data_IF_783363771024
#
_entry.id   IF_783363771024
#
_cell.length_a   1.000
_cell.length_b   1.000
_cell.length_c   1.000
_cell.angle_alpha   90.00
_cell.angle_beta   90.00
_cell.angle_gamma   90.00
#
_symmetry.space_group_name_H-M   'P 1'
#
loop_
_entity.id
_entity.type
_entity.pdbx_description
1 polymer ?
#
# COMPACT_ATOMS: atom_id res chain seq x y z
N UNK A 1 5.92 1.26 -19.86
CA UNK A 1 5.17 0.50 -18.88
C UNK A 1 3.88 -0.67 -19.31
N UNK A 2 3.46 -0.62 -20.31
CA UNK A 2 2.49 -1.78 -20.79
C UNK A 2 3.32 -2.79 -21.05
N UNK A 3 4.93 -2.92 -20.52
CA UNK A 3 5.49 -4.29 -20.95
C UNK A 3 5.59 -5.24 -19.63
N UNK A 4 4.82 -4.70 -18.53
CA UNK A 4 4.87 -5.22 -17.20
C UNK A 4 3.52 -6.18 -16.67
N UNK A 5 2.70 -5.74 -17.81
CA UNK A 5 1.12 -6.10 -17.56
C UNK A 5 0.74 -7.41 -18.08
N UNK A 6 0.11 -8.20 -17.66
CA UNK A 6 -0.41 -9.64 -18.39
C UNK A 6 -1.72 -9.85 -18.58
N UNK A 7 -2.65 -10.01 -18.55
CA UNK A 7 -4.40 -10.35 -18.78
C UNK A 7 -4.97 -10.08 -17.97
N UNK A 8 -4.55 -10.23 -16.84
CA UNK A 8 -5.20 -10.49 -15.34
C UNK A 8 -5.01 -8.15 -15.07
N UNK A 9 -4.14 -7.59 -15.86
CA UNK A 9 -4.01 -6.41 -16.03
C UNK A 9 -5.03 -5.38 -16.30
N UNK A 10 -5.58 -5.46 -17.53
CA UNK A 10 -6.28 -4.54 -18.20
C UNK A 10 -7.30 -4.10 -17.13
N UNK A 11 -7.24 -4.73 -15.84
CA UNK A 11 -7.91 -3.60 -14.30
C UNK A 11 -7.07 -3.15 -14.07
N UNK A 12 -5.85 -3.64 -13.70
CA UNK A 12 -4.49 -2.30 -12.88
C UNK A 12 -4.32 -1.16 -13.84
N UNK A 13 -4.08 -1.27 -15.03
CA UNK A 13 -4.37 -0.37 -15.85
C UNK A 13 -5.30 0.76 -16.19
N UNK A 14 -6.21 -0.20 -16.08
CA UNK A 14 -7.23 1.12 -16.37
C UNK A 14 -7.65 1.62 -14.91
N UNK A 15 -7.28 1.07 -13.71
CA UNK A 15 -7.39 1.88 -12.60
C UNK A 15 -6.50 3.01 -12.51
N UNK A 16 -5.20 2.59 -13.07
CA UNK A 16 -3.81 3.83 -12.73
C UNK A 16 -4.23 4.57 -13.47
N UNK A 17 -4.72 4.47 -14.95
CA UNK A 17 -4.73 5.49 -16.31
C UNK A 17 -5.92 5.71 -16.21
N UNK A 18 -6.84 5.46 -15.63
CA UNK A 18 -8.55 5.83 -15.88
C UNK A 18 -9.08 5.83 -17.11
N UNK A 19 -8.33 4.73 -17.40
CA UNK A 19 -9.08 4.12 -18.68
C UNK A 19 -10.35 2.84 -19.02
N UNK A 20 -11.09 2.85 -19.13
CA UNK A 20 -12.48 1.58 -19.61
C UNK A 20 -11.96 0.61 -19.25
N UNK A 21 -12.47 0.04 -18.16
CA UNK A 21 -12.51 -1.58 -18.10
C UNK A 21 -13.82 -2.08 -19.16
N UNK A 22 -13.28 -3.73 -19.19
CA UNK A 22 -14.74 -4.47 -20.03
C UNK A 22 -15.73 -4.79 -19.33
N UNK A 23 -15.82 -5.08 -17.78
CA UNK A 23 -16.62 -5.69 -16.41
C UNK A 23 -18.07 -4.82 -17.02
N UNK A 24 -18.93 -5.91 -16.97
CA UNK A 24 -20.64 -5.40 -16.93
C UNK A 24 -21.33 -5.51 -15.13
N UNK A 25 -21.81 -4.14 -15.45
CA UNK A 25 -22.43 -4.13 -13.52
C UNK A 25 -22.99 -5.49 -13.33
N UNK A 26 -22.58 -6.01 -12.13
CA UNK A 26 -23.85 -7.03 -11.84
C UNK A 26 -25.47 -6.86 -11.53
N UNK A 27 -26.12 -7.51 -11.05
CA UNK A 27 -27.37 -7.00 -10.43
C UNK A 27 -27.41 -5.89 -9.25
N UNK A 28 -26.33 -6.56 -8.10
CA UNK A 28 -26.17 -5.44 -7.17
C UNK A 28 -26.29 -3.93 -7.60
N UNK A 29 -24.85 -3.82 -8.38
CA UNK A 29 -24.13 -3.24 -8.94
C UNK A 29 -25.57 -1.77 -9.39
N UNK A 30 -26.49 -2.74 -10.49
CA UNK A 30 -27.16 -2.03 -11.39
C UNK A 30 -28.23 -1.15 -10.27
N UNK A 31 -28.88 -2.38 -9.42
CA UNK A 31 -29.88 -1.82 -8.33
C UNK A 31 -29.31 -0.69 -7.59
N UNK A 32 -28.05 -0.51 -6.95
CA UNK A 32 -27.64 0.68 -6.58
C UNK A 32 -27.49 2.18 -7.07
N UNK A 33 -27.24 1.63 -8.60
CA UNK A 33 -27.12 2.56 -9.61
C UNK A 33 -28.71 3.66 -9.73
N UNK A 34 -29.79 3.03 -9.79
CA UNK A 34 -30.66 2.89 -9.49
C UNK A 34 -31.30 3.85 -8.63
N UNK A 35 -30.32 4.21 -7.81
CA UNK A 35 -31.01 5.20 -6.39
C UNK A 35 -29.70 6.53 -6.30
N UNK A 36 -29.76 7.44 -7.68
CA UNK A 36 -28.42 8.30 -7.40
C UNK A 36 -27.87 9.18 -6.44
N UNK A 37 -29.58 8.92 -5.60
CA UNK A 37 -29.41 10.66 -4.40
C UNK A 37 -29.32 10.02 -3.35
N UNK A 38 -29.34 8.48 -3.31
CA UNK A 38 -29.30 8.19 -2.01
C UNK A 38 -27.96 7.51 -1.19
N UNK A 39 -27.66 8.52 -0.34
CA UNK A 39 -26.01 8.16 0.43
C UNK A 39 -25.83 6.95 0.88
N UNK A 40 -26.49 5.87 0.92
CA UNK A 40 -26.82 4.42 1.50
C UNK A 40 -26.24 3.34 0.65
N UNK A 41 -26.95 3.80 -0.40
CA UNK A 41 -27.05 3.39 -2.09
C UNK A 41 -25.67 3.43 -2.58
N UNK A 42 -25.15 4.77 -2.55
CA UNK A 42 -24.21 5.18 -2.88
C UNK A 42 -22.40 4.22 -2.38
N UNK A 43 -23.16 4.39 -0.83
CA UNK A 43 -22.15 3.19 -0.06
C UNK A 43 -21.93 1.62 -0.04
N UNK A 44 -23.03 1.29 -0.59
CA UNK A 44 -23.22 -0.15 -0.90
C UNK A 44 -22.89 -0.55 -2.83
N UNK A 45 -23.01 0.33 -3.17
CA UNK A 45 -22.35 0.57 -4.74
C UNK A 45 -20.90 0.98 -4.86
N UNK A 46 -20.13 1.92 -3.89
CA UNK A 46 -19.14 1.78 -4.05
C UNK A 46 -18.39 0.33 -3.14
N UNK A 47 -18.54 -0.23 -2.41
CA UNK A 47 -18.36 -1.79 -1.77
C UNK A 47 -18.83 -2.25 -3.07
N UNK A 48 -19.39 -2.75 -3.61
CA UNK A 48 -19.75 -3.88 -4.83
C UNK A 48 -18.97 -3.51 -6.01
N UNK A 49 -18.45 -2.19 -6.04
CA UNK A 49 -17.27 -1.94 -7.19
C UNK A 49 -16.11 -2.44 -6.78
N UNK A 50 -15.75 -2.08 -5.35
CA UNK A 50 -14.53 -2.31 -4.61
C UNK A 50 -14.79 -4.07 -4.88
N UNK A 51 -15.57 -4.85 -4.79
CA UNK A 51 -15.18 -6.26 -5.59
C UNK A 51 -14.99 -6.49 -6.67
N UNK A 52 -15.32 -5.80 -7.12
CA UNK A 52 -14.36 -5.69 -8.78
C UNK A 52 -13.61 -5.12 -9.22
N UNK A 53 -12.78 -4.67 -8.37
CA UNK A 53 -11.44 -4.08 -8.75
C UNK A 53 -12.07 -2.94 -9.23
N UNK A 54 -13.22 -2.21 -9.41
CA UNK A 54 -13.38 -0.86 -10.00
C UNK A 54 -13.04 0.46 -9.11
N UNK A 55 -12.09 0.59 -8.56
CA UNK A 55 -11.51 1.33 -7.87
C UNK A 55 -12.13 2.99 -8.33
N UNK A 56 -11.84 3.45 -9.20
CA UNK A 56 -12.15 4.75 -9.83
C UNK A 56 -13.56 4.79 -9.90
N UNK A 57 -14.34 4.05 -10.30
CA UNK A 57 -16.41 4.07 -9.94
C UNK A 57 -16.66 4.23 -8.64
N UNK A 58 -15.64 3.36 -7.79
CA UNK A 58 -15.93 3.33 -6.57
C UNK A 58 -15.74 4.99 -5.53
N UNK A 59 -14.68 5.32 -6.06
CA UNK A 59 -14.39 6.88 -5.86
C UNK A 59 -15.48 8.25 -6.31
N UNK A 60 -15.90 8.00 -7.57
CA UNK A 60 -16.80 8.59 -8.12
C UNK A 60 -18.26 8.42 -7.38
N UNK A 61 -18.58 7.68 -7.25
CA UNK A 61 -19.62 6.90 -5.81
C UNK A 61 -19.78 7.42 -4.48
N UNK A 62 -19.04 7.65 -4.18
CA UNK A 62 -18.30 8.15 -2.69
C UNK A 62 -18.37 9.42 -2.94
N UNK A 63 -17.39 10.23 -3.97
CA UNK A 63 -17.73 11.62 -3.92
C UNK A 63 -19.16 12.18 -4.16
N UNK A 64 -20.14 11.55 -4.68
CA UNK A 64 -21.45 11.72 -4.94
C UNK A 64 -22.11 11.82 -3.55
N UNK A 65 -22.01 10.75 -2.95
CA UNK A 65 -22.31 10.54 -1.39
C UNK A 65 -21.73 11.24 -0.43
N UNK A 66 -20.55 12.22 -0.89
CA UNK A 66 -20.07 13.28 0.10
C UNK A 66 -20.48 14.20 -0.11
N UNK A 67 -20.92 14.73 -1.95
CA UNK A 67 -21.79 15.81 -2.16
C UNK A 67 -23.25 15.93 -1.27
N UNK A 68 -23.73 14.62 -0.95
CA UNK A 68 -24.93 14.96 -1.25
C UNK A 68 -24.90 15.10 1.55
N UNK A 69 -23.97 14.60 1.69
CA UNK A 69 -23.89 14.51 2.95
C UNK A 69 -22.31 14.74 3.56
N UNK A 70 -21.59 15.92 3.28
CA UNK A 70 -20.32 16.34 3.60
C UNK A 70 -19.92 16.35 4.64
N UNK A 71 -20.71 15.84 5.89
CA UNK A 71 -20.75 16.03 7.51
C UNK A 71 -20.27 14.66 7.65
N UNK A 72 -20.62 13.99 6.68
CA UNK A 72 -20.25 12.27 7.31
C UNK A 72 -19.05 11.52 6.94
N UNK A 73 -18.80 11.43 7.90
CA UNK A 73 -17.41 11.02 7.86
C UNK A 73 -16.95 9.83 6.49
N UNK A 74 -17.80 8.94 7.32
CA UNK A 74 -17.60 7.70 6.59
C UNK A 74 -17.62 7.18 5.45
N UNK A 75 -18.16 7.99 4.17
CA UNK A 75 -17.83 8.51 2.60
C UNK A 75 -16.08 8.48 2.55
N UNK A 76 -15.72 9.62 3.21
CA UNK A 76 -14.37 10.12 3.32
C UNK A 76 -13.23 8.92 3.67
N UNK A 77 -13.85 8.07 4.78
CA UNK A 77 -12.88 6.51 5.52
C UNK A 77 -13.11 5.80 4.43
N UNK A 78 -13.92 5.54 3.30
CA UNK A 78 -14.40 4.37 2.50
C UNK A 78 -13.26 4.86 1.58
N UNK A 79 -13.47 6.62 1.00
CA UNK A 79 -12.59 6.89 -0.34
C UNK A 79 -11.09 7.06 -0.26
N UNK A 80 -10.82 7.65 0.85
CA UNK A 80 -9.00 7.10 0.84
C UNK A 80 -8.27 6.05 0.67
N UNK A 81 -8.75 5.28 1.37
CA UNK A 81 -7.71 3.71 0.84
C UNK A 81 -7.83 3.82 -1.34
N UNK A 82 -9.28 4.07 -1.49
CA UNK A 82 -9.41 3.66 -3.31
C UNK A 82 -8.87 4.85 -3.71
N UNK A 83 -8.31 5.95 -3.34
CA UNK A 83 -7.31 6.82 -3.96
C UNK A 83 -5.96 6.68 -4.01
N UNK A 84 -5.41 5.44 -2.64
CA UNK A 84 -3.94 4.72 -2.63
C UNK A 84 -4.18 3.92 -3.34
N UNK A 85 -4.63 3.04 -4.03
CA UNK A 85 -5.07 1.75 -4.68
C UNK A 85 -5.37 2.14 -6.41
N UNK A 86 -5.33 3.95 -5.94
CA UNK A 86 -5.39 4.39 -7.94
C UNK A 86 -4.32 5.68 -7.99
N UNK A 87 -3.49 5.24 -7.28
CA UNK A 87 -2.38 6.09 -7.44
C UNK A 87 -2.64 7.84 -7.21
N UNK A 88 -3.90 8.37 -6.52
CA UNK A 88 -4.12 9.98 -5.87
C UNK A 88 -3.51 10.07 -5.10
N UNK A 89 -2.44 10.20 -4.13
CA UNK A 89 -1.92 9.85 -3.23
C UNK A 89 -2.38 11.44 -2.25
N UNK A 90 -2.01 12.36 -3.08
CA UNK A 90 -2.39 13.42 -2.55
C UNK A 90 -3.98 13.70 -1.93
N UNK A 91 -4.84 13.41 -2.50
CA UNK A 91 -6.67 13.63 -2.09
C UNK A 91 -6.85 12.40 -1.19
N UNK A 92 -5.65 10.63 -0.93
CA UNK A 92 -5.85 10.13 0.37
C UNK A 92 -5.60 11.04 1.19
N UNK A 93 -4.35 11.51 1.46
CA UNK A 93 -3.92 12.54 2.29
C UNK A 93 -4.95 13.63 3.00
N UNK A 94 -5.73 13.92 2.03
CA UNK A 94 -6.99 14.86 2.37
C UNK A 94 -8.01 14.19 3.15
N UNK A 95 -8.55 13.18 2.41
CA UNK A 95 -9.25 12.28 2.85
C UNK A 95 -9.10 11.98 4.60
N UNK A 96 -8.13 11.09 4.84
CA UNK A 96 -7.47 10.57 6.16
C UNK A 96 -7.05 12.00 7.21
N UNK A 97 -6.75 12.62 6.82
CA UNK A 97 -6.66 14.01 7.26
C UNK A 97 -7.93 14.88 8.15
N UNK A 98 -9.33 14.72 7.00
CA UNK A 98 -10.22 15.15 7.42
C UNK A 98 -10.44 14.04 8.23
N UNK A 99 -10.56 12.37 8.19
CA UNK A 99 -10.84 11.71 9.30
C UNK A 99 -10.01 11.72 10.95
N UNK A 100 -9.21 12.04 10.72
CA UNK A 100 -8.35 12.47 11.77
C UNK A 100 -8.81 13.34 12.79
N UNK A 101 -9.56 14.78 12.00
CA UNK A 101 -9.89 16.18 13.06
C UNK A 101 -11.29 15.98 13.28
N UNK A 102 -11.68 14.38 12.86
CA UNK A 102 -13.40 14.07 13.23
C UNK A 102 -13.39 12.98 14.47
N UNK A 103 -12.87 11.94 14.11
CA UNK A 103 -12.65 10.67 15.22
C UNK A 103 -11.36 10.67 15.61
N UNK A 104 -10.12 11.90 15.50
CA UNK A 104 -9.13 11.32 16.35
C UNK A 104 -8.16 10.79 15.51
N UNK A 105 -6.98 10.12 15.64
CA UNK A 105 -5.95 9.70 15.39
C UNK A 105 -5.97 8.26 16.03
N UNK A 106 -5.65 7.60 15.14
CA UNK A 106 -5.77 5.79 15.67
C UNK A 106 -4.73 5.07 14.46
N UNK A 107 -4.36 3.81 14.50
CA UNK A 107 -3.43 2.94 13.60
C UNK A 107 -3.47 3.16 12.63
N UNK A 108 -5.08 2.50 11.99
CA UNK A 108 -5.19 2.78 10.43
C UNK A 108 -5.13 4.21 10.22
N UNK A 109 -5.43 5.28 10.64
CA UNK A 109 -5.47 6.42 9.92
C UNK A 109 -3.96 6.84 9.83
N UNK A 110 -2.90 6.89 10.64
CA UNK A 110 -1.40 7.19 10.61
C UNK A 110 -0.41 5.95 9.85
N UNK A 111 -0.96 4.57 9.57
CA UNK A 111 -0.47 3.96 8.85
C UNK A 111 -0.83 4.19 7.52
N UNK A 112 -1.71 4.42 7.08
CA UNK A 112 -2.54 4.94 5.86
C UNK A 112 -1.66 6.25 5.05
N UNK A 113 -1.97 7.69 6.55
CA UNK A 113 -1.08 8.86 5.99
C UNK A 113 0.80 8.40 5.93
N UNK A 114 1.22 7.46 6.45
CA UNK A 114 2.14 7.14 6.11
C UNK A 114 2.69 6.08 4.81
N UNK A 115 1.38 5.48 4.24
CA UNK A 115 1.38 4.93 3.24
C UNK A 115 1.54 6.05 2.28
N UNK A 116 0.62 6.87 2.31
CA UNK A 116 0.20 8.15 1.21
C UNK A 116 2.11 9.06 0.66
N UNK A 117 2.50 9.52 1.97
CA UNK A 117 3.91 9.95 1.92
C UNK A 117 4.74 9.27 1.69
N UNK A 118 5.23 7.85 1.61
CA UNK A 118 5.99 6.59 1.20
C UNK A 118 5.93 6.80 -0.47
N UNK A 119 4.46 7.04 -0.78
CA UNK A 119 4.42 6.75 -2.37
C UNK A 119 4.63 8.26 -2.69
N UNK A 120 4.54 9.50 -2.41
CA UNK A 120 4.98 10.83 -2.84
C UNK A 120 6.44 10.97 -2.57
N UNK A 121 7.48 9.99 -2.26
CA UNK A 121 8.93 9.88 -1.65
C UNK A 121 8.83 10.96 -0.57
N UNK A 122 8.15 11.35 0.15
CA UNK A 122 7.91 12.30 1.55
C UNK A 122 8.14 11.37 2.83
N UNK A 123 9.41 10.74 2.35
CA UNK A 123 10.42 9.62 3.08
C UNK A 123 10.02 9.99 4.91
N UNK A 124 10.85 10.83 5.20
CA UNK A 124 10.44 11.91 6.27
C UNK A 124 9.48 12.08 7.12
N UNK A 125 8.23 12.31 6.37
CA UNK A 125 6.84 12.26 6.69
C UNK A 125 6.15 11.26 7.02
N UNK A 126 6.20 10.18 6.05
CA UNK A 126 6.25 8.83 6.25
C UNK A 126 6.86 8.06 7.18
N UNK A 127 7.95 8.05 7.76
CA UNK A 127 8.91 7.57 9.07
C UNK A 127 8.15 8.37 10.18
N UNK A 128 7.68 9.42 10.04
CA UNK A 128 6.76 10.13 11.46
C UNK A 128 5.61 9.22 11.56
N UNK A 129 4.49 9.39 10.25
CA UNK A 129 3.44 8.95 10.51
C UNK A 129 3.47 6.90 11.09
N UNK A 130 4.31 6.64 10.50
CA UNK A 130 4.69 5.03 11.20
C UNK A 130 5.23 5.52 12.04
N UNK A 131 6.03 6.18 12.80
CA UNK A 131 6.38 5.97 13.96
C UNK A 131 5.19 6.35 15.07
N UNK A 132 4.20 6.97 14.60
CA UNK A 132 3.43 7.41 15.58
C UNK A 132 1.92 6.37 15.81
N UNK A 133 2.13 5.56 14.32
CA UNK A 133 1.38 4.57 14.29
C UNK A 133 2.04 3.60 14.74
N UNK A 134 3.27 3.05 15.46
CA UNK A 134 4.07 1.68 15.91
C UNK A 134 3.66 2.65 17.35
N UNK A 135 3.41 3.48 18.15
CA UNK A 135 3.66 4.41 19.38
C UNK A 135 2.12 3.77 19.76
N UNK A 136 1.00 3.55 19.27
CA UNK A 136 -0.56 3.18 19.47
C UNK A 136 -0.71 1.97 19.16
N UNK A 137 -0.05 1.30 18.44
CA UNK A 137 -0.30 -0.38 17.91
C UNK A 137 0.39 -1.20 19.34
N UNK A 138 -0.54 -2.36 19.73
CA UNK A 138 0.33 -3.27 20.87
C UNK A 138 1.37 -4.26 19.91
N UNK A 139 2.02 -4.52 20.83
CA UNK A 139 2.93 -5.55 20.69
C UNK A 139 2.55 -6.95 19.83
N UNK A 140 1.46 -7.09 20.49
CA UNK A 140 0.68 -8.59 20.00
C UNK A 140 -0.40 -8.37 18.74
N UNK A 141 -0.39 -7.63 18.00
CA UNK A 141 -0.85 -6.46 16.97
C UNK A 141 -0.14 -6.95 16.05
N UNK A 142 -0.42 -7.66 14.91
CA UNK A 142 0.31 -8.41 13.69
C UNK A 142 0.61 -6.63 12.61
N UNK A 143 -0.38 -5.46 12.94
CA UNK A 143 0.36 -4.14 12.61
C UNK A 143 1.56 -4.19 13.41
N UNK A 144 2.26 -4.18 14.34
CA UNK A 144 3.26 -3.86 14.76
C UNK A 144 4.32 -4.36 13.90
N UNK A 145 4.60 -5.27 12.96
CA UNK A 145 5.86 -5.74 11.90
C UNK A 145 5.94 -4.82 10.77
N UNK A 146 4.15 -4.66 10.60
CA UNK A 146 4.36 -3.76 8.76
C UNK A 146 4.57 -2.30 9.67
N UNK A 147 4.20 -2.01 10.99
CA UNK A 147 4.74 -0.63 11.03
C UNK A 147 5.99 -0.12 11.38
N UNK A 148 6.86 -1.16 11.57
CA UNK A 148 8.40 -1.90 12.11
C UNK A 148 8.81 -1.49 10.32
N UNK A 149 8.47 -2.24 9.54
CA UNK A 149 8.57 -2.43 8.36
C UNK A 149 8.96 -0.96 7.77
N UNK A 150 7.47 -0.56 7.09
CA UNK A 150 7.28 0.72 6.10
C UNK A 150 8.24 1.79 7.10
N UNK A 151 7.88 2.20 8.28
CA UNK A 151 9.36 3.13 8.85
C UNK A 151 11.05 2.73 8.72
N UNK A 152 11.14 1.16 9.26
CA UNK A 152 12.10 1.16 8.71
C UNK A 152 12.77 1.22 7.02
N UNK A 153 11.85 1.08 5.87
CA UNK A 153 11.67 1.51 4.70
C UNK A 153 12.04 3.38 4.23
N UNK A 154 11.51 3.53 5.51
CA UNK A 154 10.62 5.12 4.93
C UNK A 154 12.56 5.79 5.26
N UNK A 155 13.22 5.41 6.84
CA UNK A 155 14.44 5.33 7.22
C UNK A 155 15.41 5.68 5.68
N UNK A 156 14.74 4.43 5.57
CA UNK A 156 16.47 3.90 4.52
C UNK A 156 15.96 4.92 3.56
N UNK A 157 15.15 4.95 2.95
CA UNK A 157 14.88 6.17 1.64
C UNK A 157 15.15 7.22 1.87
N UNK A 158 15.22 7.63 3.22
CA UNK A 158 15.51 9.24 3.76
C UNK A 158 16.94 9.28 4.07
N UNK A 159 17.80 7.69 3.70
CA UNK A 159 19.34 7.98 4.09
C UNK A 159 19.82 7.90 5.80
N UNK A 160 18.99 7.64 6.18
CA UNK A 160 18.61 7.73 7.79
C UNK A 160 18.85 6.03 8.22
N UNK A 161 19.97 5.43 7.80
CA UNK A 161 20.80 4.28 8.41
C UNK A 161 20.71 3.70 9.70
N UNK A 162 21.30 4.76 10.29
CA UNK A 162 21.11 4.92 11.62
C UNK A 162 19.82 4.84 12.67
N UNK A 163 19.45 5.81 12.42
CA UNK A 163 17.72 5.44 12.77
C UNK A 163 16.89 4.48 12.10
N UNK A 164 17.29 4.02 11.05
CA UNK A 164 16.78 2.73 10.89
C UNK A 164 17.36 1.63 11.67
N UNK A 165 18.58 1.46 12.12
CA UNK A 165 18.72 0.41 13.04
C UNK A 165 18.39 0.32 14.22
N UNK A 166 18.14 1.82 14.56
CA UNK A 166 18.20 2.17 15.97
C UNK A 166 16.33 1.60 16.32
N UNK A 167 15.70 1.62 15.65
CA UNK A 167 14.06 1.18 15.21
C UNK A 167 14.18 -0.50 15.07
N UNK A 168 15.11 -1.16 14.74
CA UNK A 168 14.96 -2.41 14.87
C UNK A 168 15.39 -2.82 16.05
N UNK A 169 16.44 -2.66 16.42
CA UNK A 169 17.26 -3.05 17.87
C UNK A 169 16.34 -2.51 19.06
N UNK A 170 15.05 -1.57 18.81
CA UNK A 170 14.20 -0.94 19.84
C UNK A 170 12.82 -1.68 19.61
N UNK A 171 12.20 -2.80 18.57
CA UNK A 171 11.12 -2.98 18.41
C UNK A 171 11.09 -3.98 17.75
N UNK A 172 11.83 -4.53 16.48
CA UNK A 172 11.70 -5.53 16.40
C UNK A 172 12.75 -6.64 17.26
N UNK A 173 11.96 -7.72 17.09
CA UNK A 173 12.57 -9.90 17.56
C UNK A 173 11.87 -10.01 16.66
N UNK A 174 13.13 -11.55 16.46
CA UNK A 174 12.78 -12.49 15.41
C UNK A 174 11.28 -13.76 16.20
N UNK A 175 11.38 -13.54 17.27
CA UNK A 175 10.13 -14.39 17.83
C UNK A 175 8.70 -13.84 18.12
N UNK A 176 8.83 -11.87 17.80
CA UNK A 176 7.63 -11.41 18.09
C UNK A 176 6.03 -11.70 17.28
N UNK A 177 5.04 -11.89 17.51
CA UNK A 177 4.23 -11.68 16.80
C UNK A 177 3.99 -11.15 15.65
N UNK A 178 3.61 -12.09 14.13
CA UNK A 178 3.20 -11.82 13.02
C UNK A 178 2.24 -11.22 12.30
N UNK A 179 1.48 -12.74 12.92
CA UNK A 179 0.26 -13.10 12.39
C UNK A 179 0.19 -13.38 10.65
N UNK A 180 -0.40 -12.26 9.93
CA UNK A 180 -0.61 -12.75 8.41
C UNK A 180 0.57 -11.63 8.09
N UNK A 181 1.73 -10.82 8.58
CA UNK A 181 2.52 -10.07 7.72
C UNK A 181 4.13 -10.94 7.52
N UNK A 182 3.79 -12.14 7.79
CA UNK A 182 4.95 -13.17 7.74
C UNK A 182 6.48 -12.74 6.42
N UNK A 183 5.50 -11.97 5.44
CA UNK A 183 6.36 -11.70 4.40
C UNK A 183 7.30 -10.74 4.63
N UNK A 184 6.79 -9.45 5.72
CA UNK A 184 7.23 -8.32 5.95
C UNK A 184 8.07 -8.49 7.10
N UNK A 185 8.02 -9.40 7.78
CA UNK A 185 8.93 -10.22 8.96
C UNK A 185 10.61 -10.66 8.05
N UNK A 186 10.03 -11.38 7.00
CA UNK A 186 11.05 -11.36 5.99
C UNK A 186 12.30 -10.44 5.90
N UNK A 187 11.42 -9.43 5.00
CA UNK A 187 12.53 -8.26 4.95
C UNK A 187 13.41 -7.54 6.39
N UNK A 188 12.34 -7.79 7.87
CA UNK A 188 13.19 -7.32 8.65
C UNK A 188 14.02 -8.02 9.25
N UNK A 189 13.71 -8.94 9.09
CA UNK A 189 15.07 -10.29 9.91
C UNK A 189 16.04 -9.96 9.13
N UNK A 190 16.40 -9.67 7.82
CA UNK A 190 17.68 -9.76 6.87
C UNK A 190 18.23 -8.14 7.78
N UNK A 191 17.08 -7.38 7.52
CA UNK A 191 17.50 -5.82 8.13
C UNK A 191 18.10 -5.85 9.38
N UNK A 192 17.78 -6.79 10.41
CA UNK A 192 18.00 -6.52 11.77
C UNK A 192 19.37 -7.48 11.56
N UNK A 193 19.77 -8.13 10.75
CA UNK A 193 20.84 -8.89 10.82
C UNK A 193 20.84 -10.58 11.26
N UNK A 194 19.45 -10.60 11.20
CA UNK A 194 19.57 -12.35 11.69
C UNK A 194 18.87 -13.01 10.41
N UNK A 195 19.25 -12.44 9.38
CA UNK A 195 19.29 -13.96 8.12
C UNK A 195 20.35 -12.84 7.09
N UNK A 196 20.80 -14.00 6.42
CA UNK A 196 21.89 -13.14 5.48
C UNK A 196 21.04 -12.94 3.93
N UNK A 197 20.89 -11.80 2.97
CA UNK A 197 20.26 -11.50 2.13
C UNK A 197 20.42 -12.24 1.11
N UNK A 198 21.12 -12.75 0.49
CA UNK A 198 21.14 -13.79 -0.44
C UNK A 198 20.23 -15.31 -0.63
N UNK A 199 20.24 -15.38 1.22
CA UNK A 199 19.98 -16.55 0.78
C UNK A 199 18.31 -16.51 1.26
N UNK A 200 17.95 -15.44 1.67
CA UNK A 200 16.37 -14.86 1.82
C UNK A 200 15.73 -14.52 0.51
N UNK A 201 16.91 -14.05 -0.57
CA UNK A 201 16.15 -14.06 -1.91
C UNK A 201 16.52 -15.46 -2.62
N UNK A 202 17.04 -16.16 -2.50
CA UNK A 202 16.74 -17.51 -3.03
C UNK A 202 15.78 -18.44 -2.08
N UNK A 203 15.68 -18.26 -1.45
CA UNK A 203 13.96 -18.82 -0.73
C UNK A 203 13.30 -17.78 -1.50
N UNK A 204 13.38 -16.91 -1.41
CA UNK A 204 12.04 -16.17 -1.97
C UNK A 204 11.73 -16.75 -3.25
N UNK A 205 12.60 -17.14 -4.23
CA UNK A 205 12.51 -17.51 -5.56
C UNK A 205 11.14 -18.85 -5.56
N UNK A 206 11.35 -19.27 -4.40
CA UNK A 206 10.58 -20.55 -3.88
C UNK A 206 9.01 -20.06 -3.66
N UNK A 207 8.36 -18.81 -3.51
CA UNK A 207 7.53 -18.53 -2.71
C UNK A 207 6.51 -18.58 -3.93
N UNK A 208 5.10 -19.31 -4.27
CA UNK A 208 4.27 -19.60 -5.23
C UNK A 208 3.19 -18.25 -5.03
N UNK A 209 2.85 -17.40 -3.88
CA UNK A 209 1.70 -16.68 -3.88
C UNK A 209 2.41 -15.18 -3.94
N UNK A 210 1.86 -14.29 -5.31
CA UNK A 210 2.23 -13.09 -5.56
C UNK A 210 2.17 -12.28 -4.60
N UNK A 211 1.18 -12.40 -3.63
CA UNK A 211 0.83 -11.31 -2.61
C UNK A 211 2.12 -11.42 -1.63
N UNK A 212 2.53 -12.48 -1.15
CA UNK A 212 3.86 -12.87 -0.22
C UNK A 212 4.94 -12.56 -0.88
N UNK A 213 4.93 -13.19 -1.99
CA UNK A 213 6.41 -12.63 -2.40
C UNK A 213 6.63 -11.25 -2.75
N UNK A 214 5.33 -10.19 -3.34
CA UNK A 214 5.68 -9.08 -3.25
C UNK A 214 5.73 -7.93 -2.07
N UNK A 215 5.53 -8.64 -1.13
CA UNK A 215 5.78 -8.10 0.28
C UNK A 215 6.71 -8.05 0.83
N UNK A 216 7.43 -9.42 0.45
CA UNK A 216 9.24 -9.95 1.07
C UNK A 216 10.18 -8.97 0.13
N UNK A 217 9.77 -8.99 -1.18
CA UNK A 217 10.97 -9.15 -2.27
C UNK A 217 10.76 -7.04 -2.51
N UNK A 218 9.84 -6.43 -2.23
CA UNK A 218 9.99 -4.62 -1.83
C UNK A 218 10.76 -4.58 -1.22
N UNK A 219 10.85 -5.35 0.44
CA UNK A 219 11.42 -4.67 1.43
C UNK A 219 12.80 -5.28 1.21
N UNK A 220 13.29 -6.46 0.29
CA UNK A 220 14.53 -6.99 0.15
C UNK A 220 15.31 -6.06 -1.13
N UNK A 221 14.33 -5.09 -1.59
CA UNK A 221 14.60 -4.52 -2.90
C UNK A 221 15.02 -3.38 -1.87
N UNK A 222 14.66 -2.54 -1.29
CA UNK A 222 14.96 -1.34 -0.84
C UNK A 222 16.36 -1.79 0.03
N UNK A 223 16.68 -2.82 0.59
CA UNK A 223 17.37 -3.34 1.38
C UNK A 223 18.68 -3.16 0.46
N UNK A 224 18.48 -3.64 -0.86
CA UNK A 224 19.37 -3.78 -1.83
C UNK A 224 19.87 -2.62 -2.60
N UNK A 225 19.29 -1.59 -2.65
CA UNK A 225 18.78 -0.28 -2.99
C UNK A 225 19.74 0.78 -2.22
N UNK A 226 19.82 0.46 -0.40
CA UNK A 226 20.39 1.10 0.42
C UNK A 226 22.10 0.46 0.50
N UNK A 227 22.41 -0.71 0.31
CA UNK A 227 23.76 -1.00 -0.38
C UNK A 227 24.53 -1.18 -1.34
N UNK A 228 23.33 0.24 -2.24
CA UNK A 228 23.98 0.20 -3.54
C UNK A 228 24.10 -0.77 -4.43
N UNK A 229 23.09 -1.62 -4.69
CA UNK A 229 23.47 -2.97 -5.33
C UNK A 229 22.08 -2.29 -6.79
N UNK A 230 22.51 -1.43 -7.49
CA UNK A 230 21.38 -0.79 -8.25
C UNK A 230 20.79 -1.79 -9.32
N UNK A 231 21.98 -2.86 -9.89
CA UNK A 231 21.48 -3.59 -11.15
C UNK A 231 20.39 -4.81 -10.19
N UNK A 232 21.09 -4.96 -9.05
CA UNK A 232 20.32 -6.47 -8.28
C UNK A 232 18.35 -5.38 -8.20
N UNK A 233 18.36 -4.52 -7.42
CA UNK A 233 17.21 -3.68 -7.37
C UNK A 233 16.66 -3.83 -8.52
N UNK A 234 17.04 -3.05 -9.60
CA UNK A 234 16.23 -3.22 -11.12
C UNK A 234 15.62 -4.12 -11.46
N UNK A 235 16.70 -5.31 -10.94
CA UNK A 235 16.23 -6.75 -11.70
C UNK A 235 14.93 -7.60 -10.87
N UNK A 236 15.02 -7.15 -9.08
CA UNK A 236 14.15 -7.68 -8.08
C UNK A 236 12.79 -6.75 -8.64
N UNK A 237 12.74 -5.30 -8.95
CA UNK A 237 11.84 -4.78 -9.41
C UNK A 237 11.25 -5.33 -10.36
N UNK A 238 11.45 -5.68 -11.47
CA UNK A 238 10.74 -6.33 -12.86
C UNK A 238 10.51 -7.71 -12.14
N UNK A 239 10.91 -8.47 -11.42
CA UNK A 239 10.43 -9.71 -11.02
C UNK A 239 9.03 -9.26 -10.15
N UNK A 240 8.51 -8.46 -9.40
CA UNK A 240 7.97 -7.69 -8.33
C UNK A 240 6.82 -7.39 -9.46
N UNK A 241 6.85 -6.39 -10.40
CA UNK A 241 5.95 -5.92 -11.57
C UNK A 241 5.44 -6.96 -12.23
N UNK A 242 6.21 -8.15 -12.67
CA UNK A 242 5.64 -9.26 -13.35
C UNK A 242 4.62 -10.17 -12.54
N UNK A 243 4.46 -9.93 -11.03
CA UNK A 243 3.61 -10.95 -9.78
C UNK A 243 3.11 -9.99 -9.82
N UNK A 244 1.73 -9.83 -10.38
CA UNK A 244 0.41 -8.79 -10.89
C UNK A 244 -0.47 -8.99 -9.92
N UNK A 245 -0.67 -10.87 -9.63
CA UNK A 245 -2.48 -11.18 -9.48
C UNK A 245 -2.84 -10.18 -7.59
N UNK A 246 -1.86 -9.20 -6.91
CA UNK A 246 -2.71 -8.62 -6.00
C UNK A 246 -1.51 -7.20 -6.25
N UNK A 247 -1.57 -6.71 -7.12
CA UNK A 247 -1.42 -5.38 -7.65
C UNK A 247 -1.65 -4.37 -6.94
N UNK A 248 -3.06 -4.61 -6.16
CA UNK A 248 -3.20 -3.27 -4.99
C UNK A 248 -2.83 -3.87 -4.18
N UNK A 249 -1.46 -4.27 -3.63
CA UNK A 249 -1.18 -4.59 -2.40
C UNK A 249 -0.24 -2.94 -2.48
N UNK A 250 0.22 -2.49 -1.10
CA UNK A 250 1.12 -1.35 -1.16
C UNK A 250 2.64 -1.49 -1.35
N UNK A 251 3.22 -3.07 -1.54
CA UNK A 251 5.04 -3.12 -1.70
C UNK A 251 4.31 -3.55 -3.25
N UNK A 252 3.82 -3.23 -4.17
CA UNK A 252 3.42 -3.43 -5.40
C UNK A 252 3.31 -2.10 -5.98
N UNK A 253 2.48 -1.43 -5.62
CA UNK A 253 1.86 -0.12 -5.72
C UNK A 253 3.02 0.72 -5.58
N UNK A 254 4.27 0.67 -4.38
CA UNK A 254 5.17 0.85 -3.97
C UNK A 254 6.52 1.11 -5.20
N UNK A 255 6.79 -0.62 -5.50
CA UNK A 255 7.31 -1.28 -7.08
C UNK A 255 6.69 -0.01 -8.27
N UNK A 256 5.68 -0.11 -8.60
CA UNK A 256 5.34 0.70 -9.56
C UNK A 256 5.30 1.84 -9.70
N UNK A 257 5.49 2.99 -8.51
CA UNK A 257 5.58 3.96 -8.26
C UNK A 257 7.12 4.35 -8.92
N UNK A 258 7.94 3.75 -8.05
CA UNK A 258 9.61 3.38 -7.86
C UNK A 258 9.96 3.65 -9.69
N UNK A 259 9.51 2.17 -10.46
CA UNK A 259 9.22 2.15 -12.09
C UNK A 259 9.82 3.40 -13.07
N UNK A 260 7.73 3.67 -12.27
CA UNK A 260 7.34 4.67 -13.52
C UNK A 260 8.43 6.30 -13.22
N UNK A 261 9.19 6.46 -12.12
CA UNK A 261 9.81 7.38 -12.26
C UNK A 261 11.30 7.62 -12.70
N UNK A 262 11.87 6.23 -12.51
CA UNK A 262 13.10 5.65 -13.09
C UNK A 262 12.98 5.72 -14.48
N UNK A 263 11.93 5.72 -15.57
CA UNK A 263 11.95 6.44 -16.64
C UNK A 263 11.74 7.99 -17.10
N UNK A 264 12.99 7.98 -17.65
CA UNK A 264 12.76 9.61 -18.34
C UNK A 264 11.86 9.63 -19.54
N UNK A 265 11.25 10.88 -19.17
CA UNK A 265 10.10 11.80 -20.44
C UNK A 265 10.58 11.18 -21.43
#
# INVERSE_FOLDING_TARGET
>A
MGKYFSDIHASCESQFRGLPHGLADTPEIAACRAEPENYEALLSLADALCWQLRFREAIDALTRAIALAPERIEAYRKRGPKYLDTLQFGAALDDYTRCERADGVSVESRYRIGMAHYMLREYDAAAAAFSDSLALVSRDDDMCVADIYWLVLSLLRAEKNADAHAVLRQHYAPDMYVGHHTAYEKAMRVAAGFAELDEMLSELEAEPEDLQYTMAAYGLMVLLESRGKQARTEALREKILRRDGFWYCFSYLAAYTDAAQAEPD
#
